data_IF_912077446134
#
_entry.id   IF_912077446134
#
_cell.length_a   1.000
_cell.length_b   1.000
_cell.length_c   1.000
_cell.angle_alpha   90.00
_cell.angle_beta   90.00
_cell.angle_gamma   90.00
#
_symmetry.space_group_name_H-M   'P 1'
#
loop_
_entity.id
_entity.type
_entity.pdbx_description
1 polymer ?
#
# COMPACT_ATOMS: atom_id res chain seq x y z
N UNK A 1 -44.06 -1.88 25.60
CA UNK A 1 -42.79 -1.48 26.13
C UNK A 1 -42.69 -0.26 25.37
N UNK A 2 -42.11 0.73 25.75
CA UNK A 2 -41.36 1.94 25.13
C UNK A 2 -40.50 2.13 24.59
N UNK A 3 -40.15 1.76 23.12
CA UNK A 3 -38.60 2.18 22.42
C UNK A 3 -38.02 3.56 23.06
N UNK A 4 -37.19 3.38 23.91
CA UNK A 4 -36.13 4.59 24.28
C UNK A 4 -36.07 4.81 23.33
N UNK A 5 -36.16 6.22 22.55
CA UNK A 5 -34.99 6.62 21.52
C UNK A 5 -33.86 7.44 22.14
N UNK A 6 -32.88 6.71 22.34
CA UNK A 6 -31.53 7.10 22.38
C UNK A 6 -31.01 8.66 21.21
N UNK A 7 -31.74 9.34 22.42
CA UNK A 7 -30.96 10.36 21.60
C UNK A 7 -29.82 11.17 21.29
N UNK A 8 -29.34 10.87 20.18
CA UNK A 8 -27.53 11.46 19.67
C UNK A 8 -26.90 10.58 19.30
N UNK A 9 -26.35 8.99 19.82
CA UNK A 9 -25.81 8.47 19.30
C UNK A 9 -25.82 8.08 17.76
N UNK A 10 -24.61 8.43 17.29
CA UNK A 10 -24.70 7.98 15.50
C UNK A 10 -24.84 6.21 15.72
N UNK A 11 -25.66 5.80 14.91
CA UNK A 11 -25.94 4.44 14.95
C UNK A 11 -24.56 3.68 14.45
N UNK A 12 -24.05 2.57 14.77
CA UNK A 12 -22.74 1.67 14.57
C UNK A 12 -22.83 1.90 13.03
N UNK A 13 -23.60 1.96 11.84
CA UNK A 13 -23.38 2.05 11.07
C UNK A 13 -22.85 3.34 10.14
N UNK A 14 -23.03 4.68 11.27
CA UNK A 14 -22.57 5.76 10.26
C UNK A 14 -20.95 6.14 11.05
N UNK A 15 -20.35 5.27 11.43
CA UNK A 15 -19.06 5.35 12.35
C UNK A 15 -17.84 4.65 10.85
N UNK A 16 -17.60 5.70 9.80
CA UNK A 16 -16.61 5.33 9.70
C UNK A 16 -16.52 5.06 7.66
N UNK A 17 -17.41 5.52 7.17
CA UNK A 17 -17.55 5.91 5.54
C UNK A 17 -16.92 7.44 5.68
N UNK A 18 -15.94 7.27 4.96
CA UNK A 18 -14.67 8.27 4.28
C UNK A 18 -15.65 9.30 3.10
N UNK A 19 -16.76 8.72 2.63
CA UNK A 19 -17.81 10.09 1.50
C UNK A 19 -18.83 9.92 2.35
N UNK A 20 -19.75 10.56 2.30
CA UNK A 20 -21.23 10.50 2.52
C UNK A 20 -21.56 9.98 1.56
N UNK A 21 -22.68 9.07 2.31
CA UNK A 21 -23.31 7.64 0.72
C UNK A 21 -23.91 8.41 -0.17
N UNK A 22 -24.63 9.02 0.28
CA UNK A 22 -25.36 10.37 -0.32
C UNK A 22 -25.64 10.70 -1.41
N UNK A 23 -23.66 10.94 -1.59
CA UNK A 23 -23.30 11.60 -2.91
C UNK A 23 -22.53 10.84 -3.76
N UNK A 24 -22.51 9.19 -3.72
CA UNK A 24 -21.43 8.27 -4.42
C UNK A 24 -23.21 8.32 -5.35
N UNK A 25 -24.24 8.34 -5.11
CA UNK A 25 -25.15 7.73 -6.67
C UNK A 25 -25.26 6.64 -6.96
N UNK A 26 -26.25 6.38 -7.89
CA UNK A 26 -26.32 5.08 -8.72
C UNK A 26 -25.01 5.03 -9.32
N UNK A 27 -24.37 3.43 -9.17
CA UNK A 27 -23.04 2.88 -10.65
C UNK A 27 -23.87 2.10 -11.28
N UNK A 28 -23.54 2.48 -12.69
CA UNK A 28 -23.82 1.53 -13.48
C UNK A 28 -23.39 0.03 -13.51
N UNK A 29 -24.06 -0.84 -14.62
CA UNK A 29 -23.58 -2.45 -14.09
C UNK A 29 -21.70 -2.31 -14.77
N UNK A 30 -21.23 -1.54 -15.29
CA UNK A 30 -20.04 -1.28 -15.80
C UNK A 30 -19.02 -0.88 -14.85
N UNK A 31 -19.50 -0.05 -13.98
CA UNK A 31 -18.78 0.45 -12.85
C UNK A 31 -18.31 -0.29 -11.93
N UNK A 32 -19.44 -0.84 -11.37
CA UNK A 32 -19.63 -1.69 -10.44
C UNK A 32 -19.25 -2.81 -10.41
N UNK A 33 -18.69 -3.51 -11.84
CA UNK A 33 -18.16 -4.72 -11.92
C UNK A 33 -16.72 -3.98 -12.68
N UNK A 34 -15.96 -2.98 -12.34
CA UNK A 34 -14.67 -2.31 -12.70
C UNK A 34 -14.48 -2.24 -11.46
N UNK A 35 -14.83 -2.13 -10.32
CA UNK A 35 -14.57 -1.29 -8.79
C UNK A 35 -14.32 -3.16 -8.24
N UNK A 36 -15.33 -4.17 -8.59
CA UNK A 36 -15.52 -5.85 -8.00
C UNK A 36 -14.04 -5.72 -8.35
N UNK A 37 -13.86 -5.75 -9.86
CA UNK A 37 -12.55 -6.86 -10.74
C UNK A 37 -11.60 -6.25 -10.34
N UNK A 38 -11.06 -4.80 -9.87
CA UNK A 38 -10.05 -4.18 -9.69
C UNK A 38 -9.39 -4.91 -7.92
N UNK A 39 -10.84 -4.96 -7.34
CA UNK A 39 -10.60 -5.09 -5.69
C UNK A 39 -10.29 -6.81 -5.59
N UNK A 40 -10.16 -7.38 -6.64
CA UNK A 40 -9.94 -9.02 -6.53
C UNK A 40 -8.80 -9.23 -7.24
N UNK A 41 -8.52 -8.21 -8.00
CA UNK A 41 -7.05 -8.34 -9.07
C UNK A 41 -6.20 -7.69 -7.42
N UNK A 42 -6.73 -6.58 -7.31
CA UNK A 42 -4.96 -6.22 -6.19
C UNK A 42 -5.02 -7.50 -5.28
N UNK A 43 -6.26 -8.20 -4.42
CA UNK A 43 -6.35 -9.00 -3.66
C UNK A 43 -4.97 -10.03 -4.17
N UNK A 44 -5.27 -10.71 -5.50
CA UNK A 44 -4.61 -11.49 -6.14
C UNK A 44 -3.00 -11.01 -5.95
N UNK A 45 -2.84 -10.15 -6.27
CA UNK A 45 -1.87 -9.47 -6.75
C UNK A 45 -1.18 -9.48 -5.33
N UNK A 46 -1.77 -9.21 -4.21
CA UNK A 46 -1.24 -8.98 -2.72
C UNK A 46 -0.65 -10.11 -2.15
N UNK A 47 -1.66 -11.12 -2.47
CA UNK A 47 -1.41 -12.80 -1.74
C UNK A 47 -0.17 -13.11 -2.39
N UNK A 48 -0.62 -13.52 -3.97
CA UNK A 48 0.49 -14.20 -4.71
C UNK A 48 2.22 -13.50 -4.41
N UNK A 49 2.34 -12.20 -4.15
CA UNK A 49 3.23 -11.52 -4.02
C UNK A 49 3.95 -11.87 -2.20
N UNK A 50 2.98 -12.18 -1.65
CA UNK A 50 3.33 -12.26 -0.20
C UNK A 50 4.08 -13.72 -0.59
N UNK A 51 3.13 -15.06 -0.85
CA UNK A 51 3.81 -16.11 -0.86
C UNK A 51 5.07 -16.10 -1.77
N UNK A 52 4.92 -15.51 -2.99
CA UNK A 52 6.41 -15.65 -3.95
C UNK A 52 7.44 -15.27 -3.20
N UNK A 53 7.48 -14.05 -2.12
CA UNK A 53 8.50 -13.33 -1.34
C UNK A 53 9.02 -14.23 0.01
N UNK A 54 8.01 -15.10 0.26
CA UNK A 54 8.32 -16.26 1.72
C UNK A 54 8.87 -17.25 1.24
N UNK A 55 8.22 -17.93 0.23
CA UNK A 55 9.10 -18.94 -0.96
C UNK A 55 11.01 -18.43 -1.33
N UNK A 56 11.03 -17.24 -1.77
CA UNK A 56 11.98 -16.74 -2.57
C UNK A 56 13.34 -16.65 -1.73
N UNK A 57 12.89 -16.69 0.19
CA UNK A 57 14.14 -16.51 0.89
C UNK A 57 15.28 -17.08 0.92
N UNK A 58 15.35 -18.23 0.25
CA UNK A 58 16.20 -19.38 0.51
C UNK A 58 17.34 -18.30 -0.56
N UNK A 59 17.11 -18.01 -1.96
CA UNK A 59 17.64 -17.29 -3.53
C UNK A 59 17.97 -15.99 -2.73
N UNK A 60 18.48 -15.81 -1.76
CA UNK A 60 19.30 -14.26 -0.96
C UNK A 60 20.03 -14.89 0.45
N UNK A 61 21.02 -13.89 0.71
CA UNK A 61 22.01 -14.58 1.83
C UNK A 61 21.71 -14.21 3.16
N UNK A 62 21.08 -15.05 4.29
CA UNK A 62 20.94 -15.11 5.24
C UNK A 62 20.65 -13.34 6.29
N UNK A 63 21.22 -12.58 5.76
CA UNK A 63 21.55 -10.93 6.56
C UNK A 63 20.10 -10.37 5.57
N UNK A 64 20.46 -10.55 4.66
CA UNK A 64 18.83 -9.83 4.09
C UNK A 64 17.46 -10.32 3.80
N UNK A 65 16.99 -11.73 4.58
CA UNK A 65 15.80 -12.24 4.30
C UNK A 65 14.98 -11.70 4.96
N UNK A 66 15.17 -10.81 6.28
CA UNK A 66 14.28 -10.08 6.53
C UNK A 66 13.52 -9.15 6.25
N UNK A 67 14.21 -8.36 4.96
CA UNK A 67 13.60 -7.73 3.85
C UNK A 67 12.34 -8.60 3.39
N UNK A 68 12.61 -9.14 3.06
CA UNK A 68 11.66 -10.71 2.19
C UNK A 68 10.54 -10.94 2.66
N UNK A 69 10.91 -10.79 4.13
CA UNK A 69 9.83 -11.52 5.25
C UNK A 69 9.46 -10.05 5.52
N UNK A 70 9.77 -8.67 5.58
CA UNK A 70 8.83 -7.68 5.67
C UNK A 70 8.01 -7.20 4.71
N UNK A 71 8.62 -7.54 3.31
CA UNK A 71 7.47 -7.21 2.35
C UNK A 71 6.79 -8.38 2.19
N UNK A 72 6.59 -9.39 2.34
CA UNK A 72 5.86 -10.54 2.58
C UNK A 72 4.77 -10.22 3.58
N UNK A 73 5.29 -9.61 4.44
CA UNK A 73 3.96 -9.32 5.42
C UNK A 73 3.10 -8.51 5.17
N UNK A 74 3.79 -7.17 4.72
CA UNK A 74 3.14 -6.05 3.96
C UNK A 74 2.20 -6.35 2.88
N UNK A 75 2.78 -7.71 2.22
CA UNK A 75 1.61 -7.78 0.60
C UNK A 75 0.33 -8.94 1.80
N UNK A 76 0.71 -9.42 2.30
CA UNK A 76 -0.23 -9.96 3.58
C UNK A 76 -1.26 -9.69 4.10
N UNK A 77 -0.80 -8.73 5.01
CA UNK A 77 -1.71 -7.58 5.58
C UNK A 77 -2.54 -6.71 4.35
N UNK A 78 -1.94 -6.35 3.77
CA UNK A 78 -2.93 -5.65 2.66
C UNK A 78 -3.87 -6.30 1.73
N UNK A 79 -2.99 -7.94 1.55
CA UNK A 79 -4.21 -8.78 1.14
C UNK A 79 -5.64 -9.38 1.79
N UNK A 80 -5.33 -9.15 3.26
CA UNK A 80 -6.34 -9.44 4.36
C UNK A 80 -7.12 -8.26 3.91
N UNK A 81 -6.82 -7.14 3.96
CA UNK A 81 -7.19 -6.03 4.06
C UNK A 81 -8.20 -5.35 2.63
N UNK A 82 -7.66 -5.92 1.60
CA UNK A 82 -8.32 -6.03 0.16
C UNK A 82 -9.31 -6.95 0.39
N UNK A 83 -9.54 -7.69 1.21
CA UNK A 83 -10.62 -8.57 0.92
C UNK A 83 -11.84 -8.62 1.82
N UNK A 84 -11.47 -7.73 2.95
CA UNK A 84 -12.47 -7.04 3.79
C UNK A 84 -13.09 -5.73 2.60
N UNK A 85 -12.40 -5.15 2.11
CA UNK A 85 -12.70 -4.22 1.18
C UNK A 85 -13.63 -4.40 -0.12
N UNK A 86 -13.06 -5.19 -0.53
CA UNK A 86 -14.02 -6.35 -1.74
C UNK A 86 -15.74 -6.77 -0.82
N UNK A 87 -15.44 -7.48 0.20
CA UNK A 87 -16.82 -7.84 0.99
C UNK A 87 -17.48 -6.66 1.29
N UNK A 88 -16.95 -5.71 1.87
CA UNK A 88 -17.55 -4.67 2.60
C UNK A 88 -18.24 -4.22 1.41
N UNK A 89 -17.98 -3.50 -0.46
CA UNK A 89 -18.02 -3.20 -1.76
C UNK A 89 -19.46 -4.13 -2.14
N UNK A 90 -19.33 -5.30 -2.18
CA UNK A 90 -19.98 -6.08 -2.28
C UNK A 90 -21.83 -6.39 -1.38
N UNK A 91 -21.00 -6.07 0.11
CA UNK A 91 -22.66 -6.46 0.65
C UNK A 91 -23.14 -4.88 0.70
N UNK A 92 -22.74 -3.89 0.39
CA UNK A 92 -22.72 -2.12 0.46
C UNK A 92 -23.86 -1.92 -0.93
N UNK A 93 -23.88 -2.76 -1.60
CA UNK A 93 -24.66 -2.64 -2.66
C UNK A 93 -25.28 -3.37 -3.50
N UNK A 94 -26.53 -3.66 -3.99
CA UNK A 94 -27.42 -4.56 -4.67
C UNK A 94 -28.27 -3.83 -5.73
N UNK A 95 -28.40 -4.21 -6.46
CA UNK A 95 -28.80 -4.40 -8.21
C UNK A 95 -30.35 -3.84 -7.73
N UNK A 96 -30.57 -3.02 -8.31
CA UNK A 96 -31.69 -2.26 -9.17
C UNK A 96 -32.51 -3.14 -9.99
N UNK A 97 -33.89 -3.40 -9.43
CA UNK A 97 -34.80 -4.19 -10.15
C UNK A 97 -35.24 -3.22 -11.76
N UNK A 98 -34.97 -1.88 -11.85
CA UNK A 98 -35.85 -1.52 -12.54
C UNK A 98 -34.67 -0.76 -13.88
N UNK A 99 -33.49 -0.72 -13.78
CA UNK A 99 -32.40 0.05 -14.04
C UNK A 99 -31.24 -0.95 -14.45
N UNK A 100 -31.12 -2.19 -13.45
CA UNK A 100 -29.94 -2.81 -14.02
C UNK A 100 -29.26 -2.11 -13.43
N UNK A 101 -28.82 -0.88 -12.75
CA UNK A 101 -28.01 -0.85 -11.82
C UNK A 101 -27.34 -0.59 -10.81
N UNK A 102 -26.67 -0.53 -10.20
CA UNK A 102 -26.32 -1.18 -8.76
C UNK A 102 -26.88 0.81 -7.76
N UNK A 103 -27.50 0.16 -6.70
CA UNK A 103 -27.67 0.89 -5.54
C UNK A 103 -26.86 0.65 -4.27
N UNK A 104 -26.53 2.01 -3.75
CA UNK A 104 -26.07 1.18 -2.05
C UNK A 104 -27.58 1.10 -1.31
N UNK A 105 -27.50 -0.22 -0.85
CA UNK A 105 -28.52 -1.04 0.12
C UNK A 105 -28.79 0.03 1.77
N UNK A 106 -30.35 0.02 1.78
CA UNK A 106 -30.97 1.17 3.20
C UNK A 106 -29.89 0.48 4.29
N UNK A 107 -29.68 1.30 5.32
CA UNK A 107 -28.41 0.34 6.81
C UNK A 107 -27.09 -0.63 5.85
N UNK A 108 -26.58 -0.63 4.88
CA UNK A 108 -26.09 -0.85 4.77
C UNK A 108 -24.61 0.46 4.17
N UNK A 109 -23.35 -0.16 4.35
CA UNK A 109 -22.42 0.51 3.57
C UNK A 109 -20.97 0.27 3.68
N UNK A 110 -20.38 0.80 2.50
CA UNK A 110 -19.04 0.76 1.82
C UNK A 110 -17.98 1.45 3.02
N UNK A 111 -17.15 0.48 3.85
CA UNK A 111 -15.93 0.79 4.73
C UNK A 111 -14.70 1.23 4.06
N UNK A 112 -14.53 2.29 3.81
CA UNK A 112 -12.94 2.77 2.99
C UNK A 112 -11.91 2.54 4.19
N UNK A 113 -12.59 2.77 5.53
CA UNK A 113 -11.78 2.79 6.49
C UNK A 113 -10.61 1.73 7.12
N UNK A 114 -10.88 0.57 6.71
CA UNK A 114 -9.72 -0.76 6.49
C UNK A 114 -8.66 -0.45 5.47
N UNK A 115 -8.72 0.83 4.60
CA UNK A 115 -7.42 1.04 3.78
C UNK A 115 -6.09 2.14 5.14
N UNK A 116 -7.07 2.75 5.91
CA UNK A 116 -6.38 3.32 7.18
C UNK A 116 -5.43 2.39 7.98
N UNK A 117 -6.68 1.80 8.01
CA UNK A 117 -5.78 0.41 9.09
C UNK A 117 -4.86 -0.81 8.34
N UNK A 118 -4.66 -0.78 7.35
CA UNK A 118 -3.99 -1.10 6.36
C UNK A 118 -2.78 -0.45 6.16
N UNK A 119 -3.09 0.99 5.43
CA UNK A 119 -1.56 1.94 5.82
C UNK A 119 -0.79 2.25 7.05
N UNK A 120 -1.70 2.25 8.34
CA UNK A 120 -1.17 2.97 9.78
C UNK A 120 -0.03 1.16 10.06
N UNK A 121 -0.10 -0.13 9.22
CA UNK A 121 0.23 -0.98 9.58
C UNK A 121 1.51 -1.04 8.88
N UNK A 122 0.86 -1.04 7.62
CA UNK A 122 1.57 -1.43 5.84
C UNK A 122 2.98 -0.17 6.20
N UNK A 123 2.66 0.93 5.81
CA UNK A 123 3.45 2.21 5.35
C UNK A 123 4.79 2.17 6.66
N UNK A 124 5.15 1.87 7.72
CA UNK A 124 5.79 1.44 8.54
C UNK A 124 6.81 0.69 8.35
N UNK A 125 6.18 -0.42 7.95
CA UNK A 125 6.87 -1.56 7.33
C UNK A 125 7.76 -1.18 5.46
N UNK A 126 7.22 -0.78 4.96
CA UNK A 126 7.66 -0.49 3.74
C UNK A 126 9.10 0.48 3.91
N UNK A 127 8.95 1.62 4.80
CA UNK A 127 10.06 1.97 5.09
C UNK A 127 11.29 1.43 6.09
N UNK A 128 10.60 0.38 6.98
CA UNK A 128 11.50 -0.61 7.17
C UNK A 128 12.39 -1.41 6.40
N UNK A 129 11.63 -2.11 5.80
CA UNK A 129 12.07 -2.88 4.91
C UNK A 129 13.17 -1.98 3.80
N UNK A 130 12.70 -0.97 3.01
CA UNK A 130 14.08 -0.45 2.43
C UNK A 130 15.03 0.27 3.32
N UNK A 131 14.93 0.29 4.71
CA UNK A 131 16.36 0.21 5.17
C UNK A 131 17.02 -1.07 5.83
N UNK A 132 16.16 -2.31 5.50
CA UNK A 132 16.69 -3.66 6.12
C UNK A 132 17.15 -3.89 4.89
N UNK A 133 17.31 -3.84 3.48
CA UNK A 133 17.35 -4.23 2.23
C UNK A 133 19.20 -3.61 2.27
N UNK A 134 19.27 -3.00 3.02
CA UNK A 134 20.87 -1.79 2.86
C UNK A 134 22.01 -2.95 3.93
N UNK A 135 21.26 -3.37 4.80
CA UNK A 135 22.08 -4.27 5.74
C UNK A 135 23.49 -3.02 6.48
N UNK A 136 22.56 -1.97 6.70
CA UNK A 136 23.67 -1.19 7.34
C UNK A 136 23.67 -1.25 8.83
N UNK A 137 25.15 -0.64 8.81
CA UNK A 137 25.28 -0.72 10.92
C UNK A 137 24.11 -0.20 11.85
N UNK A 138 24.56 -1.10 12.73
CA UNK A 138 22.92 -0.87 13.59
C UNK A 138 22.55 0.56 14.24
N UNK A 139 23.58 1.37 14.47
CA UNK A 139 23.13 2.61 15.14
C UNK A 139 22.81 3.33 13.99
N UNK A 140 23.06 3.35 12.26
CA UNK A 140 22.43 4.39 11.38
C UNK A 140 21.74 3.65 11.20
N UNK A 141 21.03 2.09 10.90
CA UNK A 141 19.40 1.82 11.16
C UNK A 141 18.70 2.18 12.26
N UNK A 142 19.00 2.46 13.20
CA UNK A 142 18.08 2.72 14.29
C UNK A 142 17.68 4.43 13.86
N UNK A 143 19.03 5.06 14.06
CA UNK A 143 18.78 6.26 13.79
C UNK A 143 17.48 6.69 12.60
N UNK A 144 17.58 5.84 11.20
CA UNK A 144 16.98 6.44 10.18
C UNK A 144 15.17 5.76 10.73
N UNK A 145 15.19 4.99 11.49
CA UNK A 145 14.01 4.30 11.93
C UNK A 145 13.09 4.61 12.77
N UNK A 146 13.92 5.17 14.07
CA UNK A 146 13.22 6.43 14.95
C UNK A 146 12.94 7.89 14.25
N UNK A 147 13.07 8.00 13.36
CA UNK A 147 12.55 8.86 12.22
C UNK A 147 11.55 8.69 11.93
N UNK A 148 11.80 7.46 10.59
CA UNK A 148 10.46 6.97 9.38
C UNK A 148 9.37 6.41 10.11
N UNK A 149 9.35 5.29 11.05
CA UNK A 149 8.75 4.61 11.71
C UNK A 149 7.47 5.78 12.62
N UNK A 150 7.81 6.51 13.52
CA UNK A 150 6.67 7.47 14.49
C UNK A 150 6.04 8.64 13.00
N UNK A 151 7.25 8.93 12.48
CA UNK A 151 6.60 10.05 10.88
C UNK A 151 5.49 9.50 9.97
N UNK A 152 5.28 7.87 10.04
CA UNK A 152 4.89 7.44 9.18
C UNK A 152 3.59 7.17 9.98
N UNK A 153 3.43 7.01 10.66
CA UNK A 153 2.25 6.27 11.91
C UNK A 153 1.79 7.15 12.08
N UNK A 154 2.06 8.84 12.13
CA UNK A 154 1.58 10.30 12.72
C UNK A 154 1.19 10.67 11.22
N UNK A 155 1.73 10.63 10.56
CA UNK A 155 1.14 11.00 8.79
C UNK A 155 -0.42 9.90 8.92
N UNK A 156 -0.74 8.90 8.70
CA UNK A 156 -2.03 7.99 8.32
C UNK A 156 -2.92 8.18 9.94
N UNK A 157 -2.31 8.62 10.59
CA UNK A 157 -3.64 8.95 12.18
C UNK A 157 -4.18 10.37 11.94
N UNK A 158 -3.01 11.05 10.79
CA UNK A 158 -3.38 12.46 11.13
C UNK A 158 -4.36 13.13 9.69
N UNK A 159 -4.13 11.90 9.22
CA UNK A 159 -5.09 12.00 8.08
C UNK A 159 -6.08 11.17 7.58
N UNK A 160 -6.85 10.52 8.69
CA UNK A 160 -7.53 9.85 8.78
C UNK A 160 -9.48 10.79 9.07
N UNK A 161 -9.11 11.37 10.40
CA UNK A 161 -10.26 12.20 10.62
C UNK A 161 -10.75 13.18 9.67
N UNK A 162 -9.52 13.84 8.48
CA UNK A 162 -10.14 14.18 7.51
C UNK A 162 -10.51 13.65 6.14
N UNK A 163 -10.07 12.09 6.32
CA UNK A 163 -10.68 11.29 5.49
C UNK A 163 -12.39 10.80 5.74
N UNK A 164 -12.73 10.90 6.87
CA UNK A 164 -14.06 10.29 7.36
C UNK A 164 -15.18 11.85 7.57
N UNK A 165 -14.36 13.04 7.53
CA UNK A 165 -15.45 14.52 7.38
C UNK A 165 -15.94 14.47 6.16
N UNK A 166 -17.05 15.05 6.20
CA UNK A 166 -17.72 15.50 4.58
C UNK A 166 -17.66 16.95 4.64
N UNK A 167 -17.22 18.28 5.87
CA UNK A 167 -16.54 19.11 5.64
C UNK A 167 -15.05 19.30 5.26
N UNK A 168 -15.11 20.41 4.23
CA UNK A 168 -14.20 20.74 3.84
C UNK A 168 -13.08 21.30 4.36
N UNK A 169 -13.65 22.06 5.17
CA UNK A 169 -12.03 23.14 6.08
C UNK A 169 -12.22 21.90 7.39
N UNK A 170 -12.23 21.12 7.84
CA UNK A 170 -11.85 19.85 8.76
C UNK A 170 -10.84 19.09 7.63
N UNK A 171 -11.32 19.01 6.46
CA UNK A 171 -10.54 18.20 5.66
C UNK A 171 -9.57 18.87 5.08
N UNK A 172 -9.29 19.97 4.76
CA UNK A 172 -8.09 20.80 4.80
C UNK A 172 -7.12 20.66 5.64
N UNK A 173 -8.02 21.11 6.78
CA UNK A 173 -6.48 21.14 8.02
C UNK A 173 -5.99 20.01 8.20
N UNK A 174 -6.79 18.85 8.52
CA UNK A 174 -6.65 17.07 8.74
C UNK A 174 -5.53 16.89 7.82
N UNK A 175 -5.61 17.27 6.63
CA UNK A 175 -4.80 17.10 5.43
C UNK A 175 -3.35 17.47 5.08
N UNK A 176 -3.16 18.82 5.65
CA UNK A 176 -2.26 20.22 5.69
C UNK A 176 -1.20 19.19 6.81
N UNK A 177 -1.78 18.79 8.16
CA UNK A 177 -1.31 18.08 9.57
C UNK A 177 -0.81 16.84 8.78
N UNK A 178 -1.69 16.34 7.69
CA UNK A 178 -0.69 15.11 7.67
C UNK A 178 0.28 14.97 6.58
N UNK A 179 0.51 16.24 5.88
CA UNK A 179 1.32 16.52 4.97
C UNK A 179 2.98 17.11 5.50
N UNK A 180 3.28 17.07 6.75
CA UNK A 180 3.70 17.58 7.53
C UNK A 180 4.95 16.07 7.69
N UNK A 181 4.11 15.76 8.67
CA UNK A 181 5.31 14.36 8.61
C UNK A 181 5.53 13.88 6.85
N UNK A 182 5.06 13.59 5.96
CA UNK A 182 4.93 13.36 4.54
C UNK A 182 6.06 13.94 4.37
N UNK A 183 6.32 15.07 4.49
CA UNK A 183 7.57 15.89 4.02
C UNK A 183 8.56 15.62 4.31
N UNK A 184 8.47 15.46 5.95
CA UNK A 184 9.70 15.16 6.47
C UNK A 184 10.21 13.71 6.33
N UNK A 185 9.51 12.88 5.69
CA UNK A 185 9.81 11.08 5.85
C UNK A 185 10.14 11.23 4.09
N UNK A 186 10.07 12.01 3.16
CA UNK A 186 10.71 12.24 2.14
C UNK A 186 12.19 12.97 2.01
N UNK A 187 11.94 14.14 3.15
CA UNK A 187 13.40 14.65 3.51
C UNK A 187 14.65 13.63 4.03
N UNK A 188 13.55 12.30 5.19
CA UNK A 188 14.73 11.36 5.54
C UNK A 188 15.30 10.12 4.42
N UNK A 189 14.27 9.98 3.29
CA UNK A 189 14.72 9.14 1.96
C UNK A 189 15.63 9.68 0.98
N UNK A 190 15.24 10.87 1.07
CA UNK A 190 15.88 12.04 -0.07
C UNK A 190 16.99 12.41 0.21
N UNK A 191 17.69 12.69 2.00
CA UNK A 191 18.73 13.53 1.81
C UNK A 191 19.25 12.91 3.16
N UNK A 192 18.59 12.14 4.27
CA UNK A 192 19.75 11.29 4.86
C UNK A 192 20.11 9.79 4.35
N UNK A 193 19.10 8.87 3.53
CA UNK A 193 19.21 7.87 3.09
C UNK A 193 20.29 7.78 1.89
N UNK A 194 20.06 8.77 1.22
CA UNK A 194 21.09 9.14 0.30
C UNK A 194 22.94 9.41 0.69
N UNK A 195 22.96 9.75 1.98
CA UNK A 195 24.34 9.29 2.71
C UNK A 195 24.90 7.88 2.63
N UNK A 196 23.55 6.85 3.66
CA UNK A 196 24.10 5.62 3.06
C UNK A 196 24.10 5.20 1.72
N UNK A 197 24.06 5.63 0.97
CA UNK A 197 23.93 5.03 -0.27
C UNK A 197 24.94 5.44 -1.10
N UNK A 198 25.93 6.46 -1.00
CA UNK A 198 27.50 6.52 -1.36
C UNK A 198 28.31 5.56 -0.93
N UNK A 199 27.87 4.75 -0.25
CA UNK A 199 29.11 3.27 0.46
C UNK A 199 27.83 1.73 -0.04
N UNK A 200 27.35 2.28 -0.98
CA UNK A 200 26.65 1.04 -1.78
C UNK A 200 27.23 0.79 -3.23
N UNK A 201 27.28 -1.00 -3.78
CA UNK A 201 27.50 -0.59 -5.36
C UNK A 201 26.76 -0.15 -6.12
N UNK A 202 27.20 0.61 -7.05
CA UNK A 202 26.23 1.77 -7.82
C UNK A 202 25.37 1.14 -8.44
N UNK A 203 25.08 0.27 -8.99
CA UNK A 203 24.01 -0.57 -8.96
C UNK A 203 22.65 -0.48 -8.22
N UNK A 204 23.18 -1.26 -6.55
CA UNK A 204 22.94 -1.03 -5.58
C UNK A 204 21.84 -0.13 -5.55
N UNK A 205 22.56 1.19 -5.28
CA UNK A 205 22.21 2.59 -5.16
C UNK A 205 21.16 3.12 -6.32
N UNK A 206 21.96 2.77 -7.66
CA UNK A 206 20.66 3.53 -8.59
C UNK A 206 19.41 2.49 -8.33
N UNK A 207 19.45 1.17 -8.33
CA UNK A 207 18.36 0.64 -7.87
C UNK A 207 16.90 0.85 -6.23
N UNK A 208 17.91 1.50 -5.61
CA UNK A 208 17.10 2.03 -4.45
C UNK A 208 16.62 3.51 -4.84
N UNK A 209 17.27 4.64 -5.89
CA UNK A 209 17.09 5.40 -6.30
C UNK A 209 15.71 5.57 -7.09
N UNK A 210 15.13 4.28 -8.08
CA UNK A 210 14.43 4.25 -8.43
C UNK A 210 13.67 3.88 -7.69
N UNK A 211 13.23 2.56 -6.63
CA UNK A 211 12.40 2.24 -5.28
C UNK A 211 11.81 3.45 -4.80
N UNK A 212 12.94 4.35 -4.67
CA UNK A 212 12.16 5.89 -4.01
C UNK A 212 11.76 6.65 -4.92
N UNK A 213 11.93 6.84 -6.02
CA UNK A 213 10.49 7.45 -7.33
C UNK A 213 9.73 6.78 -7.31
N UNK A 214 9.68 5.09 -7.98
CA UNK A 214 8.49 4.76 -7.66
C UNK A 214 7.65 4.76 -5.96
N UNK A 215 7.93 5.07 -4.87
CA UNK A 215 7.46 5.45 -4.05
C UNK A 215 6.71 6.51 -3.87
N UNK A 216 7.53 7.25 -4.16
CA UNK A 216 6.84 9.11 -4.35
C UNK A 216 5.58 9.27 -5.82
N UNK A 217 5.98 8.44 -6.32
CA UNK A 217 4.97 8.39 -8.15
C UNK A 217 3.54 7.46 -7.24
N UNK A 218 3.87 6.55 -6.73
CA UNK A 218 2.33 5.74 -5.76
C UNK A 218 2.27 6.46 -4.91
N UNK A 219 2.86 7.31 -3.94
CA UNK A 219 2.08 7.76 -2.91
C UNK A 219 1.53 8.92 -3.17
N UNK A 220 2.29 9.86 -4.43
CA UNK A 220 1.27 10.97 -4.47
C UNK A 220 0.31 10.53 -5.09
N UNK A 221 -0.54 9.39 -5.68
CA UNK A 221 -1.76 8.88 -5.92
C UNK A 221 -2.68 9.28 -4.70
N UNK A 222 -2.42 9.23 -3.26
CA UNK A 222 -3.23 9.26 -1.86
C UNK A 222 -3.62 10.95 -2.20
N UNK A 223 -2.90 11.82 -1.51
CA UNK A 223 -2.99 12.69 -1.66
C UNK A 223 -3.57 13.72 -2.38
N UNK A 224 -3.43 13.36 -3.97
CA UNK A 224 -4.51 13.09 -4.92
C UNK A 224 -5.45 13.26 -5.12
N UNK A 225 -5.87 12.08 -4.53
CA UNK A 225 -7.46 11.46 -4.28
C UNK A 225 -8.06 12.13 -3.25
N UNK A 226 -7.55 12.08 -2.17
CA UNK A 226 -7.93 13.49 -0.92
C UNK A 226 -8.67 14.43 -1.49
N UNK A 227 -7.64 15.45 -2.43
CA UNK A 227 -7.89 16.44 -2.70
C UNK A 227 -9.47 16.50 -3.60
N UNK A 228 -9.57 15.16 -4.25
CA UNK A 228 -10.95 15.35 -5.38
C UNK A 228 -12.31 16.26 -4.67
N UNK A 229 -12.60 15.80 -3.39
CA UNK A 229 -13.82 16.76 -3.44
C UNK A 229 -13.65 18.45 -2.89
N UNK A 230 -12.47 18.23 -2.82
CA UNK A 230 -12.26 19.83 -2.68
C UNK A 230 -11.62 20.60 -3.43
N UNK A 231 -11.84 19.58 -5.14
CA UNK A 231 -11.77 20.17 -6.22
C UNK A 231 -13.40 20.54 -7.15
N UNK A 232 -14.17 19.69 -6.30
CA UNK A 232 -15.17 19.78 -6.61
C UNK A 232 -15.85 18.25 -7.43
N UNK A 233 -14.63 17.20 -7.64
CA UNK A 233 -14.98 16.00 -7.96
C UNK A 233 -16.09 15.19 -7.05
N UNK A 234 -17.03 14.90 -7.38
CA UNK A 234 -18.16 13.57 -6.76
C UNK A 234 -18.64 13.25 -7.41
N UNK A 235 -19.82 12.02 -6.94
CA UNK A 235 -20.99 11.32 -7.97
C UNK A 235 -20.04 10.17 -8.08
N UNK A 236 -20.54 9.14 -8.51
CA UNK A 236 -20.20 7.36 -8.76
C UNK A 236 -18.77 7.53 -9.64
N UNK A 237 -18.67 8.24 -10.57
CA UNK A 237 -17.32 8.62 -11.65
C UNK A 237 -15.96 9.00 -10.21
N UNK A 238 -16.25 10.00 -9.67
CA UNK A 238 -15.16 10.01 -9.23
C UNK A 238 -15.33 8.99 -8.14
N UNK A 239 -16.12 8.29 -7.42
CA UNK A 239 -15.95 6.76 -6.18
C UNK A 239 -14.95 6.27 -7.65
N UNK A 240 -15.51 5.17 -8.64
CA UNK A 240 -14.84 4.25 -9.07
C UNK A 240 -13.38 5.00 -9.75
N UNK A 241 -13.31 6.34 -10.08
CA UNK A 241 -11.68 6.46 -10.31
C UNK A 241 -11.02 6.64 -8.63
N UNK A 242 -11.39 6.52 -7.82
CA UNK A 242 -10.67 7.03 -6.58
C UNK A 242 -10.18 5.52 -6.30
N UNK A 243 -11.18 4.35 -6.69
CA UNK A 243 -10.81 2.98 -6.03
C UNK A 243 -10.26 2.49 -6.69
N UNK A 244 -10.07 2.76 -7.91
CA UNK A 244 -9.07 2.32 -9.09
C UNK A 244 -7.99 3.31 -8.66
N UNK A 245 -7.62 4.33 -8.75
CA UNK A 245 -6.19 4.77 -8.75
C UNK A 245 -5.69 4.15 -6.94
N UNK A 246 -6.20 4.42 -6.02
CA UNK A 246 -5.98 3.52 -5.05
C UNK A 246 -5.43 2.22 -5.02
N UNK A 247 -6.37 1.24 -5.61
CA UNK A 247 -5.66 -0.13 -5.65
C UNK A 247 -4.33 -0.19 -6.60
N UNK A 248 -4.46 0.39 -7.87
CA UNK A 248 -3.19 0.44 -8.46
C UNK A 248 -1.98 1.28 -8.01
N UNK A 249 -2.58 2.23 -7.26
CA UNK A 249 -0.70 2.80 -6.28
C UNK A 249 -0.67 1.44 -5.20
N UNK A 250 -1.83 1.20 -4.23
CA UNK A 250 -1.22 -0.34 -3.66
C UNK A 250 -0.61 -1.35 -4.24
N UNK A 251 -1.15 -1.67 -5.19
CA UNK A 251 -0.62 -2.72 -6.16
C UNK A 251 1.18 -2.45 -6.43
N UNK A 252 1.52 -0.80 -6.72
CA UNK A 252 2.48 -0.55 -6.91
C UNK A 252 3.73 -0.36 -6.12
N UNK A 253 2.78 0.47 -4.83
CA UNK A 253 3.52 0.52 -4.01
C UNK A 253 4.39 -0.86 -2.73
N UNK A 254 3.33 -2.09 -2.86
CA UNK A 254 3.66 -3.23 -2.14
C UNK A 254 4.04 -3.99 -3.17
N UNK A 255 3.49 -4.77 -4.21
CA UNK A 255 3.91 -5.68 -4.71
C UNK A 255 4.69 -5.37 -5.74
N UNK A 256 5.24 -4.28 -6.46
CA UNK A 256 6.27 -4.01 -7.06
C UNK A 256 7.41 -3.66 -6.31
N UNK A 257 6.89 -3.24 -5.64
CA UNK A 257 7.74 -2.40 -4.59
C UNK A 257 8.58 -3.88 -3.94
N UNK A 258 8.21 -4.45 -2.98
CA UNK A 258 8.38 -5.66 -2.60
C UNK A 258 9.33 -6.84 -3.61
N UNK A 259 8.77 -6.94 -4.92
CA UNK A 259 9.75 -7.14 -5.93
C UNK A 259 10.91 -6.58 -6.14
N UNK A 260 11.30 -5.36 -6.15
CA UNK A 260 12.35 -4.47 -6.23
C UNK A 260 12.80 -4.57 -5.14
N UNK A 261 12.75 -5.20 -3.56
CA UNK A 261 13.59 -4.76 -2.42
C UNK A 261 14.48 -6.68 -3.09
N UNK A 262 13.33 -7.78 -3.21
CA UNK A 262 13.73 -8.78 -3.73
C UNK A 262 14.68 -8.47 -4.96
N UNK A 263 15.02 -8.03 -5.82
CA UNK A 263 16.10 -7.64 -6.53
C UNK A 263 17.42 -6.96 -6.34
N UNK A 264 16.95 -6.00 -5.17
CA UNK A 264 18.12 -5.16 -4.57
C UNK A 264 18.91 -6.50 -3.72
N UNK A 265 17.78 -7.60 -3.10
CA UNK A 265 18.44 -8.24 -1.80
C UNK A 265 19.53 -9.26 -2.51
N UNK A 266 19.07 -9.76 -4.02
CA UNK A 266 19.87 -10.80 -4.75
C UNK A 266 21.28 -10.22 -5.12
N UNK A 267 21.03 -8.80 -5.85
CA UNK A 267 22.22 -8.23 -6.31
C UNK A 267 23.26 -7.91 -5.24
N UNK A 268 22.66 -7.39 -4.44
CA UNK A 268 23.88 -7.30 -2.50
C UNK A 268 24.10 -9.13 -2.38
N UNK A 269 23.20 -10.07 -2.45
CA UNK A 269 24.06 -11.46 -1.80
C UNK A 269 24.51 -11.29 -2.99
N UNK A 270 24.77 -11.11 -4.46
CA UNK A 270 26.05 -11.66 -5.52
C UNK A 270 27.09 -10.93 -5.18
N UNK A 271 26.65 -9.57 -5.21
CA UNK A 271 27.72 -8.68 -4.43
C UNK A 271 28.71 -9.07 -3.38
N UNK A 272 28.12 -9.36 -2.09
CA UNK A 272 28.92 -10.02 -1.01
C UNK A 272 29.38 -11.14 -1.02
N UNK A 273 28.77 -11.98 -1.96
CA UNK A 273 29.27 -13.45 -1.95
C UNK A 273 29.25 -14.34 -2.95
N UNK A 274 30.36 -14.47 -3.69
CA UNK A 274 30.53 -14.69 -5.16
C UNK A 274 30.26 -15.95 -5.62
N UNK A 275 30.54 -16.82 -4.36
CA UNK A 275 30.31 -18.54 -4.40
C UNK A 275 28.50 -18.63 -4.73
N UNK A 276 27.93 -18.27 -3.35
CA UNK A 276 26.56 -17.75 -3.61
C UNK A 276 26.09 -17.21 -4.96
N UNK A 277 26.91 -16.22 -5.79
CA UNK A 277 26.43 -16.00 -7.01
C UNK A 277 26.56 -16.81 -8.00
N UNK A 278 27.78 -17.42 -7.75
CA UNK A 278 27.92 -19.10 -8.66
C UNK A 278 26.96 -19.99 -9.00
N UNK A 279 26.47 -20.44 -7.35
CA UNK A 279 25.85 -21.62 -7.43
C UNK A 279 23.85 -20.77 -7.96
N UNK A 280 23.48 -19.81 -7.67
CA UNK A 280 22.30 -19.17 -7.78
C UNK A 280 22.14 -18.46 -9.03
N UNK A 281 23.09 -18.26 -10.03
CA UNK A 281 22.97 -17.67 -11.11
C UNK A 281 23.83 -17.97 -12.37
N UNK A 282 24.10 -19.32 -11.94
CA UNK A 282 24.43 -20.39 -12.93
C UNK A 282 23.66 -20.53 -13.96
N UNK A 283 23.57 -20.84 -15.40
CA UNK A 283 22.80 -21.36 -16.05
C UNK A 283 23.18 -22.55 -15.79
N UNK A 284 21.91 -23.43 -15.83
CA UNK A 284 22.06 -24.94 -16.20
C UNK A 284 22.93 -25.23 -16.95
N UNK A 285 24.14 -26.28 -16.76
CA UNK A 285 25.06 -26.81 -17.54
C UNK A 285 24.59 -27.20 -19.40
N UNK A 286 24.41 -26.17 -20.29
CA UNK A 286 23.91 -26.91 -21.60
C UNK A 286 23.72 -27.95 -21.93
N UNK A 287 22.91 -28.65 -22.35
CA UNK A 287 22.67 -30.13 -22.89
C UNK A 287 24.06 -30.97 -23.45
N UNK A 288 24.62 -30.05 -24.33
CA UNK A 288 26.26 -30.66 -24.76
C UNK A 288 27.06 -30.91 -23.42
N UNK A 289 27.20 -30.16 -22.55
CA UNK A 289 28.29 -30.89 -21.36
C UNK A 289 27.58 -32.26 -20.90
N UNK A 290 26.47 -32.32 -20.36
CA UNK A 290 26.24 -33.42 -20.23
C UNK A 290 26.17 -34.90 -21.42
N UNK A 291 26.46 -34.79 -22.62
CA UNK A 291 27.09 -35.95 -23.27
C UNK A 291 28.46 -36.15 -23.69
N UNK A 292 29.11 -34.84 -22.73
CA UNK A 292 30.85 -35.50 -22.90
C UNK A 292 31.55 -36.06 -22.00
N UNK A 293 30.49 -36.21 -20.91
CA UNK A 293 30.61 -36.76 -19.43
C UNK A 293 30.24 -38.10 -19.77
#
# INVERSE_FOLDING_TARGET
>A
MPQVDVIGMPTPTQMGYSVPLASIGELTDAQFQTVYNVFSFALACMLFTSLFLLVSQPRVLPRYRQALVISAIVCGIAAYHYFRIFNSFNDAFGRSGTSGSFLLLPGEGFNEAYRYVDWLLTVPLLLLETVAVLALPAAERKGLLTKLIPASALMIILGYPGEITADIAPKAVWGALSTIPFLYILYVLFVELTKSLKRQPPEVAASVGRLRLLLIATWGVYPLSYLMPMLGLSGSDAFVYRQIGYSVADVLAKCLYGLVIYKIARMKSAFDDQEFAAQEFEEAPSSESRVAA
#
